data_IF_908487683706
#
_entry.id   IF_908487683706
#
_cell.length_a   1.000
_cell.length_b   1.000
_cell.length_c   1.000
_cell.angle_alpha   90.00
_cell.angle_beta   90.00
_cell.angle_gamma   90.00
#
_symmetry.space_group_name_H-M   'P 1'
#
loop_
_entity.id
_entity.type
_entity.pdbx_description
1 polymer ?
#
# COMPACT_ATOMS: atom_id res chain seq x y z
N UNK A 1 -19.01 -8.10 27.26
CA UNK A 1 -18.76 -6.80 26.86
C UNK A 1 -17.61 -6.25 27.14
N UNK A 2 -16.63 -5.47 26.76
CA UNK A 2 -15.58 -4.84 27.19
C UNK A 2 -16.03 -3.69 26.16
N UNK A 3 -15.93 -2.72 27.77
CA UNK A 3 -16.03 -1.69 27.27
C UNK A 3 -14.40 -0.68 27.21
N UNK A 4 -14.48 -0.17 25.64
CA UNK A 4 -13.31 0.15 25.11
C UNK A 4 -13.32 1.76 25.58
N UNK A 5 -12.65 1.86 26.34
CA UNK A 5 -11.87 3.11 27.34
C UNK A 5 -11.86 4.01 26.41
N UNK A 6 -12.89 5.31 26.48
CA UNK A 6 -13.14 6.44 25.65
C UNK A 6 -11.16 6.57 25.38
N UNK A 7 -11.20 6.67 24.27
CA UNK A 7 -9.77 7.44 23.74
C UNK A 7 -9.79 8.71 24.26
N UNK A 8 -8.58 9.65 24.73
CA UNK A 8 -8.70 11.17 24.87
C UNK A 8 -8.84 11.73 23.63
N UNK A 9 -9.32 12.54 23.33
CA UNK A 9 -9.82 13.41 22.11
C UNK A 9 -8.39 13.61 21.68
N UNK A 10 -7.00 14.06 22.15
CA UNK A 10 -5.67 14.32 21.70
C UNK A 10 -5.00 13.23 21.02
N UNK A 11 -5.37 11.93 22.01
CA UNK A 11 -4.23 10.52 21.33
C UNK A 11 -4.00 10.51 20.34
N UNK A 12 -2.80 10.40 19.82
CA UNK A 12 -2.51 9.83 18.48
C UNK A 12 -3.27 8.34 18.44
N UNK A 13 -3.52 8.14 16.82
CA UNK A 13 -4.23 6.96 16.67
C UNK A 13 -3.53 6.29 16.13
N UNK A 14 -3.49 5.18 16.55
CA UNK A 14 -2.71 3.97 16.15
C UNK A 14 -3.26 3.60 14.30
N UNK A 15 -2.21 3.73 13.58
CA UNK A 15 -2.22 3.33 12.24
C UNK A 15 -3.38 1.55 11.97
N UNK A 16 -2.72 0.49 12.75
CA UNK A 16 -3.38 -0.20 12.64
C UNK A 16 -4.92 -0.76 13.55
N UNK A 17 -5.75 0.27 14.07
CA UNK A 17 -6.75 0.50 14.33
C UNK A 17 -7.39 0.45 12.68
N UNK A 18 -7.00 1.03 11.81
CA UNK A 18 -7.96 1.19 10.46
C UNK A 18 -8.92 2.17 11.07
N UNK A 19 -10.13 2.44 10.41
CA UNK A 19 -11.29 3.11 10.19
C UNK A 19 -10.77 4.39 9.64
N UNK A 20 -10.13 4.51 8.11
CA UNK A 20 -9.67 5.76 7.69
C UNK A 20 -10.78 6.55 7.54
N UNK A 21 -10.67 7.67 7.15
CA UNK A 21 -11.86 8.61 6.70
C UNK A 21 -11.14 8.36 5.09
N UNK A 22 -10.64 8.20 4.29
CA UNK A 22 -10.23 8.57 3.31
C UNK A 22 -8.44 7.75 3.09
N UNK A 23 -8.00 7.44 1.52
CA UNK A 23 -6.61 7.69 1.18
C UNK A 23 -6.65 7.94 -0.13
N UNK A 24 -5.36 8.27 -0.50
CA UNK A 24 -4.82 8.39 -1.64
C UNK A 24 -3.68 8.51 -1.92
N UNK A 25 -3.09 8.16 -3.39
CA UNK A 25 -2.04 8.50 -4.00
C UNK A 25 -1.71 9.95 -4.26
N UNK A 26 -0.96 10.62 -3.80
CA UNK A 26 -0.34 12.08 -4.11
C UNK A 26 0.78 12.11 -4.35
N UNK A 27 1.30 12.59 -5.42
CA UNK A 27 2.85 12.85 -6.12
C UNK A 27 3.61 11.27 -5.65
N UNK A 28 3.04 10.41 -5.96
CA UNK A 28 3.62 8.54 -6.05
C UNK A 28 3.56 8.40 -4.67
N UNK A 29 2.92 9.01 -3.60
CA UNK A 29 2.81 8.22 -1.66
C UNK A 29 1.17 8.51 -1.44
N UNK A 30 1.06 6.98 -0.81
CA UNK A 30 0.07 6.92 -0.27
C UNK A 30 0.05 7.62 0.58
N UNK A 31 -0.93 8.65 1.11
CA UNK A 31 -1.66 9.46 2.01
C UNK A 31 -3.07 8.80 2.74
N UNK A 32 -2.56 8.72 4.17
CA UNK A 32 -3.85 8.06 4.76
C UNK A 32 -4.66 8.79 5.83
N UNK A 33 -6.18 9.50 5.65
CA UNK A 33 -6.47 10.58 7.00
C UNK A 33 -7.18 9.43 7.11
N UNK A 34 -7.14 10.27 8.96
CA UNK A 34 -7.91 9.67 10.41
C UNK A 34 -8.58 10.51 11.04
N UNK A 35 -9.52 11.39 11.42
CA UNK A 35 -9.60 12.81 11.69
C UNK A 35 -8.97 13.52 11.59
N UNK A 36 -8.09 14.18 12.85
CA UNK A 36 -7.37 15.25 12.84
C UNK A 36 -5.80 14.92 12.40
N UNK A 37 -5.45 13.54 11.93
CA UNK A 37 -4.29 13.11 11.49
C UNK A 37 -4.17 12.54 10.41
N UNK A 38 -3.34 12.28 9.91
CA UNK A 38 -2.79 12.11 8.81
C UNK A 38 -1.03 11.20 8.98
N UNK A 39 -1.16 10.05 8.28
CA UNK A 39 0.36 9.41 7.63
C UNK A 39 0.52 9.56 6.54
N UNK A 40 1.88 9.64 6.12
CA UNK A 40 2.37 8.77 4.76
C UNK A 40 2.78 7.74 4.70
N UNK A 41 2.68 7.07 3.68
CA UNK A 41 3.13 5.68 3.71
C UNK A 41 3.39 4.89 2.24
N UNK A 42 4.90 4.61 2.85
CA UNK A 42 5.97 4.15 1.60
C UNK A 42 6.43 2.38 1.67
N UNK A 43 5.95 1.83 0.96
CA UNK A 43 6.80 0.43 0.99
C UNK A 43 6.54 -0.43 2.09
N UNK A 44 4.99 -0.50 2.15
CA UNK A 44 4.42 -1.00 3.22
C UNK A 44 4.71 -0.62 4.70
N UNK A 45 5.49 0.71 5.17
CA UNK A 45 5.96 1.11 6.14
C UNK A 45 5.37 2.70 6.52
N UNK A 46 5.00 2.67 7.55
CA UNK A 46 5.11 4.26 7.86
C UNK A 46 5.89 5.18 7.95
N UNK A 47 6.22 6.40 7.43
CA UNK A 47 7.29 7.14 7.27
C UNK A 47 7.65 7.73 8.51
N UNK A 48 8.75 7.61 8.59
CA UNK A 48 8.90 8.91 10.32
C UNK A 48 8.20 9.83 10.13
N UNK A 49 7.90 10.49 12.01
CA UNK A 49 7.19 11.40 11.84
C UNK A 49 5.71 11.41 11.86
N UNK A 50 5.36 10.42 11.19
CA UNK A 50 3.80 9.99 11.47
C UNK A 50 2.72 9.51 12.60
N UNK A 51 1.66 9.55 13.36
CA UNK A 51 0.75 10.54 12.23
C UNK A 51 1.48 12.03 12.58
N UNK A 52 1.17 12.97 11.65
CA UNK A 52 0.94 14.17 12.04
C UNK A 52 -0.17 15.76 11.97
N UNK A 53 -0.81 16.26 12.67
CA UNK A 53 -2.03 16.92 12.43
C UNK A 53 -2.02 17.67 10.76
N UNK A 54 -3.44 17.34 9.96
CA UNK A 54 -3.66 18.19 8.93
C UNK A 54 -3.40 19.63 9.17
N UNK A 55 -4.13 20.33 10.03
CA UNK A 55 -4.15 21.52 10.16
C UNK A 55 -2.20 22.61 10.23
N UNK A 56 -1.87 21.50 10.77
CA UNK A 56 -0.15 22.14 10.91
C UNK A 56 0.29 21.73 9.12
N UNK A 57 0.11 20.65 8.91
CA UNK A 57 0.91 20.81 7.37
C UNK A 57 -0.03 21.11 6.20
N UNK A 58 -1.39 20.89 6.45
CA UNK A 58 -2.12 21.97 5.65
C UNK A 58 -3.24 22.43 6.29
N UNK A 59 -2.55 23.88 6.58
CA UNK A 59 -3.20 25.45 7.18
C UNK A 59 -4.42 25.52 6.00
N UNK A 60 -5.68 25.39 7.14
CA UNK A 60 -6.91 25.87 6.37
C UNK A 60 -7.57 25.11 6.19
N UNK A 61 -6.98 23.40 5.87
CA UNK A 61 -8.08 22.02 5.57
C UNK A 61 -8.75 21.81 7.28
N UNK A 62 -9.86 21.61 6.56
CA UNK A 62 -10.71 20.51 8.32
C UNK A 62 -10.20 19.73 8.78
N UNK A 63 -10.39 19.19 9.70
CA UNK A 63 -10.53 17.50 10.35
C UNK A 63 -11.32 16.76 9.57
N UNK A 64 -11.36 15.55 9.30
CA UNK A 64 -12.03 14.37 9.05
C UNK A 64 -12.55 14.92 7.40
N UNK A 65 -11.68 14.99 6.56
CA UNK A 65 -11.98 14.88 5.15
C UNK A 65 -12.94 13.72 4.36
N UNK A 66 -13.50 13.96 3.69
CA UNK A 66 -14.55 12.60 3.32
C UNK A 66 -13.42 12.40 1.95
N UNK A 67 -13.20 13.01 0.86
CA UNK A 67 -12.06 12.39 -0.15
C UNK A 67 -11.35 13.57 -0.35
N UNK A 68 -10.11 12.82 -1.23
CA UNK A 68 -9.07 13.51 -1.92
C UNK A 68 -8.71 12.99 -3.09
N UNK A 69 -7.89 13.52 -3.92
CA UNK A 69 -7.54 13.15 -5.44
C UNK A 69 -6.19 14.36 -6.05
N UNK A 70 -5.39 13.80 -6.51
CA UNK A 70 -4.54 14.67 -7.15
C UNK A 70 -5.05 14.73 -8.88
N UNK A 71 -5.34 16.43 -9.01
CA UNK A 71 -6.11 16.46 -10.45
C UNK A 71 -4.99 16.36 -11.50
N UNK A 72 -5.84 16.71 -12.27
CA UNK A 72 -4.59 16.73 -13.97
C UNK A 72 -3.44 17.99 -14.05
N UNK A 73 -3.53 19.10 -13.37
CA UNK A 73 -2.96 19.68 -13.19
C UNK A 73 -2.00 19.75 -12.14
N UNK A 74 -1.49 18.24 -11.02
CA UNK A 74 -1.38 18.06 -9.90
C UNK A 74 -1.31 19.15 -8.82
N UNK A 75 -2.62 19.68 -9.06
CA UNK A 75 -3.26 20.19 -7.58
C UNK A 75 -3.58 18.98 -7.11
N UNK A 76 -3.55 19.34 -5.14
CA UNK A 76 -4.58 18.03 -4.67
C UNK A 76 -5.84 18.86 -3.90
N UNK A 77 -6.77 18.36 -4.17
CA UNK A 77 -8.49 18.54 -4.35
C UNK A 77 -9.05 17.61 -3.05
N UNK A 78 -9.88 18.82 -1.84
CA UNK A 78 -9.79 17.92 -0.88
C UNK A 78 -11.68 18.24 -1.16
N UNK A 79 -12.17 17.29 -0.79
CA UNK A 79 -13.95 17.26 -0.50
C UNK A 79 -14.06 17.24 1.44
N UNK A 80 -14.90 17.90 1.73
CA UNK A 80 -15.49 18.09 3.15
C UNK A 80 -16.94 18.50 3.02
N UNK A 81 -18.01 17.33 3.48
CA UNK A 81 -19.61 18.26 3.11
C UNK A 81 -19.45 18.66 1.68
N UNK A 82 -20.31 20.06 1.88
CA UNK A 82 -20.67 20.75 0.63
C UNK A 82 -19.36 21.16 0.22
N UNK A 83 -18.40 21.57 0.80
CA UNK A 83 -16.88 22.40 0.31
C UNK A 83 -15.98 21.83 -0.35
N UNK A 84 -15.12 22.29 -1.01
CA UNK A 84 -13.76 21.56 -1.08
C UNK A 84 -12.66 22.83 -1.46
N UNK A 85 -11.61 22.38 -1.24
CA UNK A 85 -10.41 22.93 -1.37
C UNK A 85 -9.44 22.85 -2.06
N UNK A 86 -8.75 23.28 -2.87
CA UNK A 86 -7.37 23.27 -3.91
C UNK A 86 -6.28 23.36 -3.14
N UNK A 87 -5.38 23.14 -3.18
CA UNK A 87 -3.33 22.94 -2.98
C UNK A 87 -3.01 22.80 -4.00
N UNK A 88 -1.97 23.86 -3.73
CA UNK A 88 -0.57 23.34 -4.65
C UNK A 88 0.48 22.89 -3.99
N UNK A 89 0.66 21.38 -3.73
CA UNK A 89 1.63 20.87 -2.66
C UNK A 89 0.38 21.17 -0.95
N UNK A 90 1.41 22.46 -0.50
CA UNK A 90 1.20 22.20 1.32
C UNK A 90 0.02 23.82 1.44
N UNK A 91 0.33 24.57 -0.10
CA UNK A 91 -0.30 25.99 -0.29
C UNK A 91 -1.76 25.95 -0.57
N UNK A 92 -2.89 26.49 0.08
CA UNK A 92 -3.87 26.51 -0.12
C UNK A 92 -3.81 27.92 -0.92
N UNK A 93 -4.62 27.62 -2.18
CA UNK A 93 -5.12 28.50 -3.39
C UNK A 93 -5.82 29.31 -3.06
N UNK A 94 -5.86 31.00 -3.35
CA UNK A 94 -6.92 31.89 -3.22
C UNK A 94 -8.31 31.27 -3.95
N UNK A 95 -9.15 32.10 -3.20
CA UNK A 95 -10.70 31.64 -2.88
C UNK A 95 -11.19 30.58 -2.49
N UNK A 96 -10.69 29.56 -2.12
CA UNK A 96 -10.96 28.38 -1.06
C UNK A 96 -11.15 28.53 0.70
N UNK A 97 -12.28 27.99 0.84
CA UNK A 97 -12.84 26.98 0.28
C UNK A 97 -14.18 27.49 -0.47
N UNK A 98 -14.29 26.51 -1.54
CA UNK A 98 -15.61 27.23 -2.44
C UNK A 98 -16.75 26.00 -2.23
N UNK A 99 -18.07 26.41 -2.37
CA UNK A 99 -18.92 25.51 -2.62
C UNK A 99 -18.93 24.18 -3.60
N UNK A 100 -19.28 22.99 -3.31
CA UNK A 100 -19.29 22.32 -4.52
C UNK A 100 -20.34 22.17 -5.55
N UNK A 101 -21.31 22.95 -5.55
CA UNK A 101 -21.97 23.98 -6.75
C UNK A 101 -21.23 24.22 -7.73
N UNK A 102 -19.99 24.89 -7.30
CA UNK A 102 -19.13 25.77 -8.05
C UNK A 102 -17.82 25.28 -8.66
N UNK A 103 -17.70 23.86 -8.31
CA UNK A 103 -16.57 22.67 -9.20
C UNK A 103 -16.36 22.49 -10.35
N UNK A 104 -18.42 22.53 -10.78
CA UNK A 104 -18.21 22.20 -12.37
C UNK A 104 -19.60 21.93 -12.94
N UNK A 105 -20.43 22.32 -13.48
CA UNK A 105 -21.38 22.08 -14.17
C UNK A 105 -22.02 20.69 -14.17
N UNK A 106 -22.99 20.26 -13.73
CA UNK A 106 -23.70 19.18 -13.21
C UNK A 106 -23.41 17.74 -12.01
N UNK A 107 -21.91 18.94 -11.23
CA UNK A 107 -21.59 18.38 -9.67
C UNK A 107 -22.97 17.98 -8.95
N UNK A 108 -22.74 16.77 -8.20
CA UNK A 108 -24.10 16.63 -7.18
C UNK A 108 -23.87 17.48 -6.06
N UNK A 109 -24.77 18.42 -5.41
CA UNK A 109 -24.96 18.95 -4.36
C UNK A 109 -24.64 18.51 -3.14
N UNK A 110 -24.07 17.79 -3.32
CA UNK A 110 -23.79 16.46 -1.78
C UNK A 110 -22.80 16.48 -1.74
N UNK A 111 -21.92 16.04 -0.54
CA UNK A 111 -20.54 15.49 -0.62
C UNK A 111 -19.90 14.81 -1.00
N UNK A 112 -18.83 14.37 -1.30
CA UNK A 112 -18.34 13.28 -2.06
C UNK A 112 -17.24 12.44 -0.83
N UNK A 113 -17.62 11.06 -1.47
CA UNK A 113 -17.09 10.25 -0.53
C UNK A 113 -15.74 9.86 -1.33
N UNK A 114 -15.35 9.67 -2.30
CA UNK A 114 -14.32 8.93 -2.88
C UNK A 114 -13.75 10.11 -4.45
N UNK A 115 -13.20 10.31 -4.44
CA UNK A 115 -12.44 10.82 -5.97
C UNK A 115 -10.70 10.19 -6.23
N UNK A 116 -11.41 9.99 -7.57
CA UNK A 116 -9.83 9.55 -8.35
C UNK A 116 -9.65 10.20 -9.85
N UNK A 117 -8.54 10.80 -9.94
CA UNK A 117 -7.96 10.97 -11.79
C UNK A 117 -7.29 9.32 -12.43
N UNK A 118 -8.40 9.35 -13.40
CA UNK A 118 -7.90 8.32 -14.30
C UNK A 118 -7.22 9.38 -15.38
N UNK A 119 -5.69 8.95 -15.40
CA UNK A 119 -4.61 10.08 -16.48
C UNK A 119 -4.52 8.99 -17.69
N UNK A 120 -5.23 7.76 -18.06
CA UNK A 120 -5.16 7.46 -19.15
C UNK A 120 -6.17 7.90 -20.26
N UNK A 121 -7.69 7.90 -19.16
CA UNK A 121 -8.56 8.29 -20.04
C UNK A 121 -9.16 10.17 -19.85
N UNK A 122 -7.82 10.68 -18.85
CA UNK A 122 -8.01 12.19 -19.18
C UNK A 122 -9.31 12.72 -18.33
N UNK A 123 -10.17 11.84 -17.34
CA UNK A 123 -11.30 11.72 -16.51
C UNK A 123 -11.12 11.66 -15.32
N UNK A 124 -11.65 12.55 -14.22
CA UNK A 124 -11.92 12.22 -13.06
C UNK A 124 -13.17 11.65 -12.38
N UNK A 125 -12.98 10.74 -11.85
CA UNK A 125 -14.34 9.80 -11.26
C UNK A 125 -14.70 9.87 -9.55
N UNK A 126 -15.99 10.31 -9.05
CA UNK A 126 -16.31 10.93 -8.23
C UNK A 126 -16.94 9.88 -7.89
N UNK A 127 -17.69 9.50 -6.56
CA UNK A 127 -18.04 8.42 -5.93
C UNK A 127 -18.79 8.82 -4.80
N UNK A 128 -20.33 8.36 -4.70
CA UNK A 128 -21.04 8.35 -3.59
C UNK A 128 -22.28 8.00 -3.36
N UNK A 129 -22.47 7.24 -2.24
CA UNK A 129 -23.79 6.01 -2.49
C UNK A 129 -23.47 4.87 -3.55
N UNK A 130 -24.56 4.39 -4.12
CA UNK A 130 -24.65 3.48 -5.60
C UNK A 130 -24.54 4.20 -7.09
N UNK A 131 -23.73 5.22 -6.87
CA UNK A 131 -23.87 5.74 -7.97
C UNK A 131 -22.30 6.82 -7.76
N UNK A 132 -21.40 6.85 -9.37
CA UNK A 132 -20.47 7.77 -9.76
C UNK A 132 -21.07 8.66 -11.23
N UNK A 133 -20.17 9.93 -10.88
CA UNK A 133 -20.07 10.75 -12.45
C UNK A 133 -18.65 11.00 -12.89
N UNK A 134 -18.55 10.65 -13.78
CA UNK A 134 -17.30 10.98 -14.36
C UNK A 134 -17.22 13.01 -15.10
N UNK A 135 -16.18 12.98 -14.30
CA UNK A 135 -15.94 14.49 -14.58
C UNK A 135 -14.93 14.65 -15.85
N UNK A 136 -14.97 16.16 -16.73
CA UNK A 136 -13.81 16.83 -17.61
C UNK A 136 -13.47 17.26 -16.73
N UNK A 137 -11.94 17.68 -16.63
CA UNK A 137 -11.26 18.90 -15.98
C UNK A 137 -10.89 19.67 -16.96
N UNK A 138 -11.25 19.59 -18.17
CA UNK A 138 -11.00 20.60 -19.63
C UNK A 138 -12.05 21.56 -19.58
N UNK A 139 -12.74 20.92 -19.01
CA UNK A 139 -14.14 21.66 -20.21
C UNK A 139 -15.08 22.23 -18.64
N UNK A 140 -14.52 21.44 -17.41
CA UNK A 140 -15.06 21.54 -15.95
C UNK A 140 -16.38 21.62 -16.08
N UNK A 141 -16.83 20.13 -16.23
CA UNK A 141 -18.62 20.11 -16.61
C UNK A 141 -18.40 18.37 -16.08
N UNK A 142 -19.63 17.78 -16.11
CA UNK A 142 -19.81 16.33 -15.90
C UNK A 142 -20.25 15.24 -17.23
N UNK A 143 -19.76 14.38 -17.54
CA UNK A 143 -20.04 14.12 -19.00
C UNK A 143 -21.49 13.88 -19.35
N UNK A 144 -22.24 13.90 -20.15
CA UNK A 144 -23.45 13.95 -20.84
C UNK A 144 -23.76 11.73 -19.79
N UNK A 145 -24.96 12.12 -19.38
CA UNK A 145 -25.60 10.83 -19.11
C UNK A 145 -25.12 10.00 -17.75
N UNK A 146 -24.05 11.05 -16.89
CA UNK A 146 -23.88 10.60 -15.73
C UNK A 146 -25.13 11.30 -14.90
N UNK A 147 -25.00 10.56 -13.34
CA UNK A 147 -24.24 9.68 -12.39
C UNK A 147 -24.88 8.86 -12.95
N UNK A 148 -24.14 7.61 -13.20
CA UNK A 148 -24.14 5.86 -13.52
C UNK A 148 -24.42 5.23 -12.09
N UNK A 149 -24.72 4.29 -12.18
CA UNK A 149 -24.46 3.27 -10.67
C UNK A 149 -23.56 2.80 -10.94
N UNK A 150 -23.14 2.29 -9.75
CA UNK A 150 -21.36 1.99 -9.27
C UNK A 150 -21.71 0.68 -9.90
N UNK A 151 -22.23 -0.22 -10.10
CA UNK A 151 -22.37 -2.08 -10.31
C UNK A 151 -21.94 -1.37 -12.11
N UNK A 152 -21.73 -0.83 -12.94
CA UNK A 152 -20.32 -0.96 -13.72
C UNK A 152 -19.00 -0.90 -13.49
N UNK A 153 -18.80 -0.67 -12.16
CA UNK A 153 -17.43 -0.82 -11.31
C UNK A 153 -17.57 -2.27 -10.90
N UNK A 154 -17.71 -3.60 -11.60
CA UNK A 154 -17.79 -5.09 -11.36
C UNK A 154 -17.04 -5.61 -10.14
N UNK A 155 -17.90 -5.36 -8.62
CA UNK A 155 -17.20 -5.84 -7.92
C UNK A 155 -16.59 -5.29 -6.75
N UNK A 156 -16.38 -3.90 -7.27
CA UNK A 156 -16.56 -2.63 -6.02
C UNK A 156 -17.68 -2.26 -5.40
N UNK A 157 -17.37 -2.45 -4.27
CA UNK A 157 -18.88 -1.99 -2.86
C UNK A 157 -19.13 -0.39 -3.15
N UNK A 158 -20.57 -0.26 -2.85
CA UNK A 158 -21.19 0.71 -3.11
C UNK A 158 -20.36 1.99 -1.56
N UNK A 159 -20.72 3.03 -2.09
CA UNK A 159 -19.72 4.10 -0.82
C UNK A 159 -18.34 3.61 -0.87
N UNK A 160 -17.58 3.53 -1.37
CA UNK A 160 -15.80 3.52 -1.73
C UNK A 160 -15.50 4.71 -0.87
N UNK A 161 -14.29 4.87 0.50
CA UNK A 161 -13.95 5.58 1.16
C UNK A 161 -12.83 6.31 0.62
N UNK A 162 -11.74 5.72 -0.39
CA UNK A 162 -10.65 6.06 -1.14
C UNK A 162 -10.37 5.08 -2.55
N UNK A 163 -9.86 5.99 -3.10
CA UNK A 163 -9.08 5.24 -4.23
C UNK A 163 -8.00 5.71 -4.82
N UNK A 164 -6.97 4.65 -5.58
CA UNK A 164 -6.28 5.45 -6.29
C UNK A 164 -5.58 4.69 -7.97
N UNK A 165 -5.11 4.90 -8.30
CA UNK A 165 -4.66 4.53 -9.62
C UNK A 165 -3.10 3.79 -9.88
N UNK A 166 -2.93 3.07 -9.61
CA UNK A 166 -1.69 2.34 -9.95
C UNK A 166 -1.52 1.57 -11.57
N UNK A 167 -0.83 3.14 -12.50
CA UNK A 167 -0.92 3.10 -13.72
C UNK A 167 -0.04 2.31 -14.38
N UNK A 168 0.96 1.54 -13.82
CA UNK A 168 2.44 0.74 -14.20
C UNK A 168 1.43 -0.22 -14.31
N UNK A 169 0.96 -0.94 -13.52
CA UNK A 169 0.35 -2.00 -13.70
C UNK A 169 -1.28 -2.35 -14.20
N UNK A 170 -2.06 -1.34 -14.42
CA UNK A 170 -3.25 -1.03 -15.22
C UNK A 170 -4.37 -1.42 -14.36
N UNK A 171 -4.18 -1.13 -12.48
CA UNK A 171 -4.92 -0.96 -11.27
C UNK A 171 -5.82 -0.42 -10.90
N UNK A 172 -6.66 -0.25 -10.85
CA UNK A 172 -7.39 0.79 -9.64
C UNK A 172 -7.64 -0.16 -8.07
N UNK A 173 -7.39 0.61 -7.24
CA UNK A 173 -7.95 0.05 -5.73
C UNK A 173 -8.36 0.97 -5.24
N UNK A 174 -10.05 0.10 -4.53
CA UNK A 174 -10.92 0.97 -4.43
C UNK A 174 -10.80 0.93 -2.36
N UNK A 175 -10.83 1.50 -1.63
CA UNK A 175 -10.69 1.24 -0.40
C UNK A 175 -12.47 1.18 0.74
N UNK A 176 -12.97 0.55 1.41
CA UNK A 176 -13.63 0.64 2.26
C UNK A 176 -13.66 -0.12 3.70
N UNK A 177 -13.45 0.33 4.78
CA UNK A 177 -13.18 0.00 6.24
C UNK A 177 -12.16 -0.69 6.77
N UNK A 178 -11.74 -1.66 6.40
CA UNK A 178 -10.45 -2.45 6.48
C UNK A 178 -9.99 -2.91 5.38
N UNK A 179 -10.89 -3.01 4.36
CA UNK A 179 -10.46 -3.88 3.18
C UNK A 179 -10.17 -3.13 2.26
N UNK A 180 -9.81 -3.65 1.11
CA UNK A 180 -9.36 -2.84 -0.79
C UNK A 180 -9.76 -4.48 -1.69
N UNK A 181 -10.22 -3.35 -2.81
CA UNK A 181 -10.43 -4.12 -4.05
C UNK A 181 -9.55 -3.51 -5.09
N UNK A 182 -8.77 -4.71 -5.88
CA UNK A 182 -7.98 -4.48 -6.72
C UNK A 182 -8.87 -4.31 -8.12
N UNK A 183 -9.06 -3.44 -8.84
CA UNK A 183 -10.12 -3.33 -9.97
C UNK A 183 -9.49 -3.60 -10.85
N UNK A 184 -9.46 -4.40 -12.22
CA UNK A 184 -9.03 -4.46 -13.59
C UNK A 184 -8.98 -3.46 -14.17
N UNK A 185 -8.40 -2.65 -14.71
CA UNK A 185 -8.48 -1.38 -15.48
C UNK A 185 -9.25 -2.05 -17.16
N UNK A 186 -8.50 -2.64 -17.58
CA UNK A 186 -9.02 -3.57 -18.86
C UNK A 186 -9.94 -4.70 -18.91
N UNK A 187 -10.14 -5.25 -17.88
CA UNK A 187 -11.27 -6.37 -17.60
C UNK A 187 -12.94 -5.69 -17.38
N UNK A 188 -12.47 -4.40 -16.25
CA UNK A 188 -13.43 -3.63 -15.89
C UNK A 188 -14.25 -4.76 -14.92
N UNK A 189 -13.50 -4.94 -14.57
CA UNK A 189 -14.38 -5.88 -12.84
C UNK A 189 -13.07 -6.02 -12.06
N UNK A 190 -13.10 -5.99 -10.35
CA UNK A 190 -12.21 -6.56 -9.71
C UNK A 190 -11.70 -7.84 -9.56
N UNK A 191 -10.60 -8.08 -9.40
CA UNK A 191 -9.66 -9.59 -9.21
C UNK A 191 -10.50 -10.59 -8.52
N UNK A 192 -10.38 -11.95 -8.93
CA UNK A 192 -10.46 -12.61 -7.97
C UNK A 192 -9.45 -12.96 -7.00
N UNK A 193 -9.81 -12.71 -5.90
CA UNK A 193 -9.19 -12.95 -4.47
C UNK A 193 -8.97 -11.67 -3.52
N UNK A 194 -10.47 -10.97 -3.97
CA UNK A 194 -10.42 -9.68 -3.33
C UNK A 194 -11.87 -9.36 -2.67
N UNK A 195 -12.18 -9.09 -1.48
CA UNK A 195 -11.18 -8.09 -1.10
C UNK A 195 -10.24 -8.62 -0.18
N UNK A 196 -9.06 -8.19 0.03
CA UNK A 196 -8.35 -8.13 0.83
C UNK A 196 -8.11 -6.81 2.28
N UNK A 197 -7.18 -7.26 3.15
CA UNK A 197 -7.10 -6.15 4.06
C UNK A 197 -5.65 -5.11 3.74
N UNK A 198 -6.39 -3.67 4.31
CA UNK A 198 -5.60 -3.23 3.80
C UNK A 198 -4.41 -2.73 4.57
N UNK A 199 -4.82 -3.28 6.01
CA UNK A 199 -3.77 -3.06 7.32
C UNK A 199 -2.61 -3.62 6.67
N UNK A 200 -2.78 -5.01 6.83
CA UNK A 200 -1.75 -5.76 6.46
C UNK A 200 -1.12 -5.85 5.26
N UNK A 201 -1.59 -5.30 4.23
CA UNK A 201 -0.61 -5.13 2.52
C UNK A 201 -0.50 -4.02 2.49
N UNK A 202 -0.74 -3.19 3.15
CA UNK A 202 -0.31 -1.33 2.69
C UNK A 202 0.26 -0.51 4.11
N UNK A 203 -0.31 -0.38 5.09
CA UNK A 203 -0.34 0.02 6.75
C UNK A 203 0.95 -1.13 7.42
N UNK A 204 1.29 -2.14 7.30
CA UNK A 204 2.15 -3.08 7.96
C UNK A 204 1.93 -3.75 9.19
N UNK A 205 0.54 -3.76 8.68
CA UNK A 205 0.34 -4.64 10.52
C UNK A 205 0.21 -5.90 10.30
N UNK A 206 1.27 -6.91 11.32
CA UNK A 206 0.66 -7.92 11.26
C UNK A 206 -0.43 -8.48 12.15
N UNK A 207 -0.72 -9.61 12.28
CA UNK A 207 -1.71 -9.53 13.16
C UNK A 207 -1.69 -10.75 14.64
N UNK A 208 -0.47 -10.47 14.64
CA UNK A 208 0.61 -11.04 15.80
C UNK A 208 0.56 -10.17 16.92
N UNK A 209 0.11 -8.84 17.19
CA UNK A 209 -0.20 -8.32 17.90
C UNK A 209 -1.48 -7.62 18.33
N UNK A 210 -2.07 -9.06 19.12
CA UNK A 210 -3.62 -9.35 20.03
C UNK A 210 -2.31 -9.15 21.35
N UNK A 211 -2.57 -7.95 22.27
CA UNK A 211 -1.99 -8.19 23.72
C UNK A 211 -3.17 -8.84 24.53
N UNK A 212 -4.24 -9.22 24.28
CA UNK A 212 -5.18 -9.52 24.65
C UNK A 212 -4.65 -11.51 24.42
N UNK A 213 -3.89 -12.18 24.11
CA UNK A 213 -3.59 -13.47 24.17
C UNK A 213 -2.33 -14.29 25.36
N UNK A 214 -1.85 -12.70 26.14
CA UNK A 214 -0.96 -13.38 27.39
C UNK A 214 -1.72 -13.13 28.89
N UNK A 215 -2.28 -13.42 28.63
CA UNK A 215 -3.02 -13.43 29.96
C UNK A 215 -3.25 -14.77 30.28
N UNK A 216 -2.61 -15.65 30.78
CA UNK A 216 -2.71 -17.19 31.37
C UNK A 216 -2.74 -16.07 33.01
N UNK A 217 -3.24 -16.88 33.37
CA UNK A 217 -3.78 -16.88 35.14
C UNK A 217 -2.31 -17.80 35.60
N UNK A 218 -1.63 -17.63 36.83
CA UNK A 218 -0.59 -18.81 37.23
C UNK A 218 -1.53 -19.72 37.91
N UNK A 219 -1.52 -20.91 36.89
CA UNK A 219 -1.94 -22.23 37.37
C UNK A 219 -0.43 -22.20 38.62
N UNK A 220 -1.01 -23.53 39.77
CA UNK A 220 -0.24 -23.52 40.64
C UNK A 220 0.23 -24.54 40.69
N UNK A 221 1.53 -24.72 41.38
CA UNK A 221 2.88 -26.06 41.34
C UNK A 221 2.44 -27.10 40.69
N UNK A 222 2.85 -27.64 39.40
CA UNK A 222 3.06 -28.79 39.35
C UNK A 222 4.92 -29.11 38.48
N UNK A 223 4.90 -29.79 39.41
CA UNK A 223 6.47 -30.95 39.01
C UNK A 223 7.07 -30.70 38.03
N UNK A 224 7.68 -30.22 37.53
CA UNK A 224 8.29 -30.47 36.37
C UNK A 224 9.51 -31.74 36.35
N UNK A 225 8.76 -32.63 35.73
CA UNK A 225 10.06 -33.83 35.79
C UNK A 225 11.09 -33.45 34.50
N UNK A 226 11.97 -33.24 34.93
CA UNK A 226 12.90 -32.86 33.79
C UNK A 226 13.85 -34.33 33.09
N UNK A 227 12.79 -34.51 31.97
CA UNK A 227 13.55 -35.45 31.14
C UNK A 227 14.85 -34.83 30.37
N UNK A 228 16.09 -35.07 31.35
CA UNK A 228 17.06 -35.02 30.55
C UNK A 228 17.30 -36.05 29.61
N UNK A 229 17.02 -35.22 28.03
CA UNK A 229 17.53 -35.87 26.95
C UNK A 229 19.03 -35.83 26.35
N UNK A 230 19.38 -37.24 25.89
CA UNK A 230 20.71 -37.85 26.16
C UNK A 230 21.66 -37.25 25.30
N UNK A 231 22.30 -36.13 25.08
CA UNK A 231 22.58 -36.06 24.17
C UNK A 231 24.30 -36.05 24.06
N UNK A 232 24.71 -37.42 24.18
CA UNK A 232 25.66 -38.39 23.88
C UNK A 232 26.06 -38.99 22.78
N UNK A 233 24.58 -39.52 22.32
CA UNK A 233 24.43 -39.95 21.07
C UNK A 233 24.88 -38.99 19.63
N UNK A 234 23.70 -37.95 19.76
CA UNK A 234 24.34 -37.23 18.57
C UNK A 234 25.54 -36.44 18.69
N UNK A 235 26.54 -36.36 19.14
CA UNK A 235 27.96 -35.83 19.28
C UNK A 235 28.56 -36.55 18.87
N UNK A 236 28.61 -38.37 19.06
CA UNK A 236 29.60 -39.34 18.14
C UNK A 236 29.27 -39.17 16.72
N UNK A 237 27.51 -39.42 16.19
CA UNK A 237 27.28 -39.26 15.27
C UNK A 237 27.89 -38.35 14.53
N UNK A 238 27.79 -37.19 14.71
CA UNK A 238 28.49 -35.74 13.96
C UNK A 238 29.72 -35.76 14.17
N UNK A 239 30.39 -36.75 15.05
CA UNK A 239 32.45 -36.43 14.76
C UNK A 239 32.24 -37.45 13.54
N UNK A 240 31.76 -38.44 13.30
CA UNK A 240 32.17 -39.39 12.32
C UNK A 240 31.50 -38.61 10.66
N UNK A 241 30.26 -38.93 10.97
CA UNK A 241 29.76 -38.38 9.92
C UNK A 241 30.56 -36.63 9.12
N UNK A 242 30.69 -35.64 10.05
CA UNK A 242 31.72 -35.07 8.93
C UNK A 242 32.91 -34.92 8.52
N UNK A 243 33.66 -35.74 8.89
CA UNK A 243 34.94 -36.21 8.66
C UNK A 243 34.65 -37.02 7.16
N UNK A 244 33.98 -37.79 7.07
CA UNK A 244 33.56 -38.49 6.05
C UNK A 244 32.96 -38.28 5.25
N UNK A 245 32.07 -37.26 5.30
CA UNK A 245 31.90 -36.07 4.08
C UNK A 245 32.43 -35.25 3.47
N UNK A 246 33.81 -34.61 4.64
CA UNK A 246 35.09 -34.25 3.70
C UNK A 246 35.71 -34.73 2.94
N UNK A 247 35.85 -36.18 3.30
CA UNK A 247 37.01 -37.20 3.18
C UNK A 247 36.16 -37.57 1.36
N UNK A 248 35.36 -37.89 1.29
CA UNK A 248 34.55 -37.79 -0.05
C UNK A 248 34.84 -36.65 -1.00
N UNK A 249 34.19 -35.15 -0.53
CA UNK A 249 34.71 -33.86 -1.17
C UNK A 249 35.83 -33.85 -1.63
N UNK A 250 37.41 -34.72 -1.21
CA UNK A 250 38.48 -34.63 -1.42
C UNK A 250 38.63 -35.47 -2.23
N UNK A 251 38.00 -37.16 -2.48
CA UNK A 251 37.79 -37.35 -3.60
C UNK A 251 37.19 -37.34 -4.51
N UNK A 252 36.09 -36.43 -4.66
CA UNK A 252 35.87 -35.69 -5.83
C UNK A 252 36.58 -34.93 -6.77
N UNK A 253 37.39 -34.13 -5.92
CA UNK A 253 37.85 -33.19 -6.41
C UNK A 253 39.71 -33.86 -7.12
N UNK A 254 39.81 -34.51 -6.32
CA UNK A 254 40.87 -35.64 -7.02
C UNK A 254 40.88 -35.73 -8.06
N UNK A 255 39.77 -36.62 -8.37
CA UNK A 255 38.79 -37.21 -9.69
C UNK A 255 38.80 -36.60 -10.40
N UNK A 256 38.01 -35.20 -9.89
CA UNK A 256 38.17 -33.94 -11.12
C UNK A 256 39.42 -33.39 -11.36
N UNK A 257 39.62 -33.67 -10.79
CA UNK A 257 41.67 -33.08 -11.36
C UNK A 257 42.32 -33.64 -12.22
N UNK A 258 42.14 -35.53 -11.60
CA UNK A 258 42.36 -36.63 -12.83
C UNK A 258 42.20 -36.44 -14.22
N UNK A 259 40.86 -36.21 -14.00
CA UNK A 259 40.05 -35.92 -15.53
C UNK A 259 40.04 -34.80 -16.22
N UNK A 260 40.47 -33.59 -14.78
CA UNK A 260 41.16 -32.28 -16.00
C UNK A 260 42.65 -32.68 -17.15
N UNK A 261 43.53 -33.37 -16.23
CA UNK A 261 44.68 -33.81 -16.52
C UNK A 261 44.83 -34.82 -17.40
N UNK A 262 43.40 -35.58 -17.73
CA UNK A 262 43.62 -37.11 -18.56
C UNK A 262 42.37 -36.08 -20.02
N UNK A 263 42.13 -34.90 -19.58
CA UNK A 263 41.58 -34.05 -20.83
C UNK A 263 42.52 -32.92 -21.25
N UNK A 264 43.36 -32.69 -20.82
CA UNK A 264 44.78 -32.31 -21.49
C UNK A 264 45.40 -32.02 -22.90
N UNK A 265 44.61 -32.08 -24.20
CA UNK A 265 45.40 -31.23 -24.90
C UNK A 265 44.09 -30.33 -26.02
N UNK A 266 43.71 -29.52 -26.08
CA UNK A 266 43.51 -28.44 -27.08
C UNK A 266 43.83 -27.07 -27.10
N UNK A 267 45.14 -26.83 -27.87
CA UNK A 267 45.71 -25.94 -28.08
C UNK A 267 44.72 -24.60 -28.60
N UNK A 268 44.40 -23.32 -28.33
CA UNK A 268 44.46 -22.30 -29.55
C UNK A 268 44.11 -20.82 -28.27
N UNK A 269 44.84 -20.31 -27.81
CA UNK A 269 44.96 -18.79 -27.29
C UNK A 269 45.98 -18.55 -27.98
N UNK A 270 45.72 -17.60 -29.35
CA UNK A 270 46.29 -16.75 -30.10
C UNK A 270 45.29 -15.34 -30.45
N UNK A 271 46.03 -14.37 -30.73
CA UNK A 271 45.64 -13.08 -30.78
C UNK A 271 43.84 -12.06 -30.43
N UNK A 272 43.90 -11.80 -29.89
CA UNK A 272 43.46 -10.16 -29.99
C UNK A 272 43.88 -8.82 -29.27
N UNK A 273 45.60 -8.65 -29.41
CA UNK A 273 46.04 -7.60 -28.96
C UNK A 273 45.24 -6.30 -30.00
N UNK A 274 44.74 -5.33 -29.07
CA UNK A 274 44.52 -3.81 -29.34
C UNK A 274 44.56 -3.34 -30.28
N UNK A 275 43.39 -2.45 -30.74
CA UNK A 275 43.32 -1.42 -32.00
C UNK A 275 42.78 -0.35 -31.02
N UNK A 276 43.46 0.55 -31.06
CA UNK A 276 42.75 1.90 -30.45
C UNK A 276 43.57 2.59 -30.70
N UNK A 277 43.38 4.13 -30.97
CA UNK A 277 43.86 5.17 -31.93
C UNK A 277 44.04 4.89 -33.30
N UNK A 278 43.38 5.71 -34.64
CA UNK A 278 42.60 7.32 -34.06
C UNK A 278 42.05 7.60 -35.06
N UNK A 279 40.93 8.34 -35.28
CA UNK A 279 40.32 9.33 -36.24
C UNK A 279 40.36 10.63 -36.03
N UNK A 280 41.18 11.23 -36.96
CA UNK A 280 41.11 12.98 -37.66
C UNK A 280 41.19 13.78 -36.27
#
# INVERSE_FOLDING_TARGET
>A
MSGDKPAHPNAKPNICDGGFNTLAILRREMFVFKDQWFWRVRDNAVMPGYPMQIAYFWRGLPPKIDAVYENSEGKFVFFKGNRFWVFKDTTLQPTYPQDISMFGSGMPTQSIETAVWWEDVAKTYFFKGDRYWRYNEEMRTMDPGYPKPITVWKGVPDSPQGAFVDKANGFTYFYKGKEYWKFNNQKLRVEPGYPRSILKDFMGCDESQDPERDWRPPEEDVDIVIKLDNTAGTVKAVAIVIPCILALCLLVLVYTIFQFKRMGTSRHILYCKRSMQEWV
#
